data_IF_327970335842
#
_entry.id   IF_327970335842
#
_cell.length_a   1.000
_cell.length_b   1.000
_cell.length_c   1.000
_cell.angle_alpha   90.00
_cell.angle_beta   90.00
_cell.angle_gamma   90.00
#
_symmetry.space_group_name_H-M   'P 1'
#
loop_
_entity.id
_entity.type
_entity.pdbx_description
1 polymer ?
#
# COMPACT_ATOMS: atom_id res chain seq x y z
N UNK A 1 5.83 10.04 -21.82
CA UNK A 1 4.89 10.42 -20.75
C UNK A 1 4.24 10.10 -20.49
N UNK A 2 3.21 9.68 -19.83
CA UNK A 2 1.54 9.81 -19.58
C UNK A 2 0.97 10.94 -19.21
N UNK A 3 0.27 11.23 -20.12
CA UNK A 3 -0.22 12.75 -19.93
C UNK A 3 -0.95 13.23 -18.90
N UNK A 4 -1.67 11.98 -18.40
CA UNK A 4 -2.41 12.09 -17.03
C UNK A 4 -1.63 11.19 -15.86
N UNK A 5 -1.40 11.99 -14.54
CA UNK A 5 -1.41 10.92 -13.43
C UNK A 5 -2.58 11.01 -12.28
N UNK A 6 -3.26 10.02 -11.91
CA UNK A 6 -4.24 9.77 -10.84
C UNK A 6 -3.69 10.60 -9.63
N UNK A 7 -4.44 11.47 -9.05
CA UNK A 7 -3.96 12.03 -7.56
C UNK A 7 -4.64 10.49 -6.70
N UNK A 8 -5.08 9.48 -6.56
CA UNK A 8 -4.76 8.25 -5.98
C UNK A 8 -4.77 6.85 -6.23
N UNK A 9 -4.20 6.21 -5.96
CA UNK A 9 -4.64 4.86 -6.56
C UNK A 9 -4.73 3.47 -5.21
N UNK A 10 -5.87 3.55 -5.06
CA UNK A 10 -6.45 2.26 -4.42
C UNK A 10 -6.30 1.00 -4.94
N UNK A 11 -5.25 -0.29 -4.52
CA UNK A 11 -4.59 -1.23 -4.97
C UNK A 11 -4.81 -2.37 -3.85
N UNK A 12 -4.66 -4.12 -4.25
CA UNK A 12 -4.61 -4.50 -3.22
C UNK A 12 -4.12 -6.04 -3.82
N UNK A 13 -4.75 -7.14 -3.60
CA UNK A 13 -4.22 -8.77 -3.86
C UNK A 13 -2.49 -8.83 -3.26
N UNK A 14 -1.82 -8.13 -3.12
CA UNK A 14 -0.27 -8.06 -2.29
C UNK A 14 -0.30 -8.27 -0.98
N UNK A 15 -1.38 -8.37 -0.24
CA UNK A 15 -1.32 -8.15 1.36
C UNK A 15 -0.62 -7.33 2.02
N UNK A 16 0.33 -6.09 1.53
CA UNK A 16 0.53 -5.21 1.56
C UNK A 16 -0.36 -3.85 2.30
N UNK A 17 0.32 -3.26 3.09
CA UNK A 17 -0.64 -2.14 4.33
C UNK A 17 0.47 -0.92 4.23
N UNK A 18 -0.15 -0.30 3.20
CA UNK A 18 0.90 0.21 3.00
C UNK A 18 0.50 1.79 2.54
N UNK A 19 0.91 2.89 2.52
CA UNK A 19 0.60 4.76 2.05
C UNK A 19 1.69 5.24 1.54
N UNK A 20 2.18 5.77 0.07
CA UNK A 20 3.38 5.83 -0.07
C UNK A 20 3.28 6.88 -1.53
N UNK A 21 3.93 7.50 -1.85
CA UNK A 21 3.66 8.80 -3.11
C UNK A 21 4.52 7.93 -4.26
N UNK A 22 4.08 7.90 -5.22
CA UNK A 22 4.99 7.79 -6.97
C UNK A 22 4.73 9.12 -7.82
N UNK A 23 5.82 9.90 -7.70
CA UNK A 23 5.35 11.04 -8.40
C UNK A 23 3.97 11.80 -7.71
N UNK A 24 3.55 12.50 -7.82
CA UNK A 24 2.14 13.23 -7.34
C UNK A 24 0.79 11.64 -7.20
N UNK A 25 1.10 11.04 -7.49
CA UNK A 25 0.43 10.10 -7.13
C UNK A 25 0.33 9.70 -5.56
N UNK A 26 -0.51 9.37 -4.94
CA UNK A 26 -0.60 8.61 -3.49
C UNK A 26 -1.10 7.25 -4.00
N UNK A 27 -0.29 6.08 -3.38
CA UNK A 27 -0.96 4.69 -3.76
C UNK A 27 -0.85 4.19 -2.62
N UNK A 28 -1.81 3.84 -2.04
CA UNK A 28 -2.89 3.29 -0.52
C UNK A 28 -3.20 1.65 -0.62
N UNK A 29 -2.57 0.67 -0.12
CA UNK A 29 -3.25 -0.35 0.38
C UNK A 29 -3.27 -0.79 1.74
N UNK A 30 -5.10 -1.17 2.12
CA UNK A 30 -5.57 -1.19 3.33
C UNK A 30 -6.12 -2.64 2.95
N UNK A 31 -5.87 -3.68 2.62
CA UNK A 31 -6.79 -4.81 3.07
C UNK A 31 -6.50 -5.50 4.66
N UNK A 32 -7.38 -6.19 5.01
CA UNK A 32 -6.83 -6.64 5.98
C UNK A 32 -5.50 -7.76 5.94
N UNK A 33 -6.01 -8.94 4.58
CA UNK A 33 -5.07 -10.22 4.39
C UNK A 33 -5.54 -11.15 4.79
N UNK A 34 -4.71 -12.11 5.72
CA UNK A 34 -5.35 -12.95 6.20
C UNK A 34 -4.80 -13.19 7.64
N UNK A 35 -5.59 -14.10 8.44
CA UNK A 35 -5.20 -13.93 9.86
C UNK A 35 -4.19 -14.62 10.19
N UNK A 36 -3.08 -14.44 10.90
CA UNK A 36 -1.87 -14.43 11.35
C UNK A 36 -2.55 -14.97 12.87
N UNK A 37 -1.59 -15.58 13.56
CA UNK A 37 -1.71 -16.08 14.91
C UNK A 37 -1.72 -15.55 15.81
N UNK A 38 -2.57 -15.95 17.61
CA UNK A 38 -3.56 -14.90 18.08
C UNK A 38 -4.43 -13.41 17.35
N UNK A 39 -4.88 -13.81 16.32
CA UNK A 39 -6.19 -12.88 15.88
C UNK A 39 -5.43 -11.65 15.42
N UNK A 40 -4.20 -11.43 15.05
CA UNK A 40 -4.41 -10.21 14.42
C UNK A 40 -4.24 -10.83 12.84
N UNK A 41 -4.23 -9.57 12.15
CA UNK A 41 -4.55 -10.30 10.81
C UNK A 41 -2.58 -9.86 9.90
N UNK A 42 -2.68 -9.60 8.75
CA UNK A 42 -1.60 -9.08 8.14
C UNK A 42 -1.52 -7.58 7.83
N UNK A 43 -2.17 -6.96 7.89
CA UNK A 43 -2.32 -5.30 7.39
C UNK A 43 -2.60 -5.14 9.04
N UNK A 44 -1.43 -5.74 10.04
CA UNK A 44 -2.21 -5.04 11.49
C UNK A 44 -1.29 -3.68 11.53
N UNK A 45 -0.20 -3.79 10.92
CA UNK A 45 0.94 -2.43 10.94
C UNK A 45 0.48 -1.59 10.13
N UNK A 46 0.00 -0.41 9.37
CA UNK A 46 0.18 0.38 8.16
C UNK A 46 1.31 1.03 8.46
N UNK A 47 2.30 1.22 6.81
CA UNK A 47 3.45 1.50 6.73
C UNK A 47 2.98 3.21 6.17
N UNK A 48 3.19 4.38 6.59
CA UNK A 48 3.24 5.59 5.95
C UNK A 48 3.85 5.95 5.49
N UNK A 49 5.10 5.13 5.18
CA UNK A 49 6.28 5.54 3.98
C UNK A 49 6.17 4.34 2.52
N UNK A 50 5.77 3.48 3.06
CA UNK A 50 5.88 2.46 2.30
C UNK A 50 7.22 1.46 1.78
N UNK A 51 6.89 0.60 1.19
CA UNK A 51 8.09 -0.30 0.88
C UNK A 51 9.29 0.51 -0.10
N UNK A 52 10.08 0.80 0.51
CA UNK A 52 11.58 1.64 -0.54
C UNK A 52 12.21 0.08 -1.48
N UNK A 53 11.64 0.67 -2.55
CA UNK A 53 12.23 -0.02 -3.66
C UNK A 53 13.67 0.60 -3.80
N UNK A 54 14.46 -0.25 -3.64
CA UNK A 54 15.45 0.24 -4.69
C UNK A 54 16.03 0.19 -6.26
N UNK A 55 16.31 2.01 -6.34
CA UNK A 55 16.79 1.94 -7.69
C UNK A 55 18.01 0.83 -8.20
#
# INVERSE_FOLDING_TARGET
>A
MLSRQPLLWLYGRTHECDDHMLGQTRIVSNQSGYPKARGRFECADFDLAGRVVGV
#
